data_IF_683838490537
#
_entry.id   IF_683838490537
#
_cell.length_a   1.000
_cell.length_b   1.000
_cell.length_c   1.000
_cell.angle_alpha   90.00
_cell.angle_beta   90.00
_cell.angle_gamma   90.00
#
_symmetry.space_group_name_H-M   'P 1'
#
loop_
_entity.id
_entity.type
_entity.pdbx_description
1 polymer ?
#
# COMPACT_ATOMS: atom_id res chain seq x y z
N UNK A 1 -2.21 -3.23 -19.61
CA UNK A 1 -1.36 -3.80 -18.67
C UNK A 1 -1.03 -4.77 -18.86
N UNK A 2 0.16 -5.28 -19.37
CA UNK A 2 1.58 -6.52 -19.61
C UNK A 2 1.65 -7.39 -18.76
N UNK A 3 1.42 -7.07 -17.32
CA UNK A 3 2.00 -7.73 -16.40
C UNK A 3 0.61 -8.01 -15.22
N UNK A 4 -0.24 -9.13 -15.49
CA UNK A 4 -1.04 -9.41 -14.49
C UNK A 4 -1.03 -10.57 -13.67
N UNK A 5 -1.01 -10.30 -11.93
CA UNK A 5 -0.06 -11.09 -11.51
C UNK A 5 1.30 -11.34 -11.13
N UNK A 6 1.96 -10.16 -11.27
CA UNK A 6 3.57 -10.39 -11.59
C UNK A 6 3.87 -9.53 -10.52
N UNK A 7 5.16 -9.78 -9.64
CA UNK A 7 5.77 -9.03 -8.95
C UNK A 7 6.95 -8.31 -9.32
N UNK A 8 7.07 -6.66 -9.71
CA UNK A 8 8.18 -6.11 -10.01
C UNK A 8 9.10 -5.93 -8.49
N UNK A 9 10.24 -5.94 -8.82
CA UNK A 9 11.18 -6.02 -7.32
C UNK A 9 12.22 -4.80 -7.49
N UNK A 10 12.41 -3.55 -7.02
CA UNK A 10 13.75 -3.27 -7.48
C UNK A 10 14.36 -2.64 -6.09
N UNK A 11 14.97 -3.82 -5.58
CA UNK A 11 15.51 -3.90 -3.79
C UNK A 11 17.36 -5.03 -4.24
N UNK A 12 18.19 -4.97 -3.96
CA UNK A 12 19.28 -5.79 -4.17
C UNK A 12 18.55 -6.87 -2.86
N UNK A 13 18.44 -7.83 -2.78
CA UNK A 13 18.29 -8.94 -1.95
C UNK A 13 19.20 -9.48 -1.20
N UNK A 14 19.23 -9.81 0.27
CA UNK A 14 20.38 -10.36 1.07
C UNK A 14 20.16 -12.13 1.30
N UNK A 15 21.45 -12.66 1.85
CA UNK A 15 21.15 -13.98 2.26
C UNK A 15 20.97 -13.81 3.44
N UNK A 16 19.46 -14.54 3.97
CA UNK A 16 19.69 -14.91 5.21
C UNK A 16 20.63 -16.07 6.08
N UNK A 17 20.66 -16.50 7.54
CA UNK A 17 21.28 -17.64 7.95
C UNK A 17 20.87 -19.09 6.97
N UNK A 18 19.75 -19.14 6.72
CA UNK A 18 19.68 -20.24 5.92
C UNK A 18 19.79 -19.96 4.36
N UNK A 19 20.52 -19.10 3.85
CA UNK A 19 21.01 -19.34 2.22
C UNK A 19 20.24 -18.75 1.68
N UNK A 20 19.06 -18.22 1.89
CA UNK A 20 17.62 -17.89 1.27
C UNK A 20 18.10 -16.03 0.53
N UNK A 21 17.35 -15.77 -0.29
CA UNK A 21 17.42 -14.61 -0.79
C UNK A 21 15.92 -13.49 -0.39
N UNK A 22 16.32 -12.25 0.93
CA UNK A 22 15.49 -11.80 1.33
C UNK A 22 15.94 -9.91 1.56
N UNK A 23 14.91 -9.14 1.64
CA UNK A 23 15.07 -7.79 1.75
C UNK A 23 16.23 -7.93 3.09
N UNK A 24 17.09 -6.57 2.30
CA UNK A 24 18.11 -6.22 3.94
C UNK A 24 17.45 -6.14 5.27
N UNK A 25 17.64 -6.83 6.40
CA UNK A 25 17.35 -6.99 7.79
C UNK A 25 18.00 -5.07 8.12
N UNK A 26 17.23 -5.18 9.32
CA UNK A 26 17.51 -3.70 10.30
C UNK A 26 16.57 -2.59 9.08
N UNK A 27 16.01 -2.77 7.67
CA UNK A 27 15.10 -2.01 7.26
C UNK A 27 13.70 -1.65 7.42
N UNK A 28 13.13 -0.81 7.10
CA UNK A 28 11.72 -0.71 7.78
C UNK A 28 10.89 -0.38 6.45
N UNK A 29 10.12 -0.97 6.20
CA UNK A 29 9.37 -1.11 5.01
C UNK A 29 7.49 -0.92 5.38
N UNK A 30 7.23 -0.63 4.24
CA UNK A 30 6.15 0.01 4.69
C UNK A 30 5.22 -0.10 2.93
N UNK A 31 4.18 -0.71 3.10
CA UNK A 31 3.16 -1.61 2.09
C UNK A 31 1.91 -0.73 2.09
N UNK A 32 1.43 -0.03 0.89
CA UNK A 32 0.41 0.93 1.01
C UNK A 32 -0.49 -0.43 -0.25
N UNK A 33 -1.39 -0.57 0.04
CA UNK A 33 -2.55 -1.51 -0.66
C UNK A 33 -3.64 -0.85 -1.02
N UNK A 34 -3.90 -0.66 -2.33
CA UNK A 34 -5.12 0.10 -2.84
C UNK A 34 -5.70 -1.85 -3.99
N UNK A 35 -7.24 -1.61 -3.17
CA UNK A 35 -7.98 -3.21 -3.01
C UNK A 35 -9.02 -2.73 -4.30
N UNK A 36 -9.33 -3.69 -5.28
CA UNK A 36 -10.45 -3.68 -6.15
C UNK A 36 -11.22 -5.08 -5.74
N UNK A 37 -12.60 -5.05 -6.31
CA UNK A 37 -13.28 -5.74 -5.99
C UNK A 37 -12.61 -7.16 -6.56
N UNK A 38 -11.80 -7.40 -7.28
CA UNK A 38 -11.30 -8.55 -8.25
C UNK A 38 -11.84 -8.82 -9.42
N UNK A 39 -12.82 -8.29 -9.88
CA UNK A 39 -13.83 -8.35 -11.22
C UNK A 39 -13.07 -7.94 -12.36
N UNK A 40 -11.82 -7.47 -12.48
CA UNK A 40 -11.09 -7.14 -13.86
C UNK A 40 -11.37 -5.60 -14.17
N UNK A 41 -12.31 -5.15 -13.67
CA UNK A 41 -12.01 -3.43 -13.87
C UNK A 41 -11.08 -2.88 -13.37
N UNK A 42 -10.72 -3.24 -12.41
CA UNK A 42 -9.38 -2.13 -11.23
C UNK A 42 -8.58 -3.21 -10.97
N UNK A 43 -7.46 -2.39 -11.06
CA UNK A 43 -6.16 -3.34 -10.19
C UNK A 43 -6.27 -2.77 -8.72
N UNK A 44 -5.89 -4.54 -8.03
CA UNK A 44 -5.10 -4.47 -6.77
C UNK A 44 -3.59 -3.93 -6.82
N UNK A 45 -3.47 -3.49 -6.05
CA UNK A 45 -1.99 -3.00 -5.84
C UNK A 45 -1.46 -3.33 -4.51
N UNK A 46 -0.09 -3.84 -4.34
CA UNK A 46 0.45 -3.81 -3.07
C UNK A 46 1.83 -2.87 -4.14
N UNK A 47 2.22 -2.18 -3.00
CA UNK A 47 3.02 -0.79 -3.39
C UNK A 47 3.84 -0.44 -1.93
N UNK A 48 5.28 -1.10 -2.14
CA UNK A 48 6.13 -0.92 -1.35
C UNK A 48 7.23 -0.13 -1.15
N UNK A 49 7.84 0.42 -0.14
CA UNK A 49 8.63 1.43 -0.10
C UNK A 49 9.80 1.49 1.25
N UNK A 50 10.69 1.54 1.07
CA UNK A 50 11.82 1.56 1.78
C UNK A 50 12.07 2.72 2.69
N UNK A 51 11.68 3.05 4.00
CA UNK A 51 11.48 3.87 4.67
C UNK A 51 12.64 5.02 4.71
N UNK A 52 13.46 4.23 4.72
CA UNK A 52 14.75 5.25 4.78
C UNK A 52 15.31 6.09 3.55
N UNK A 53 14.87 5.06 2.10
CA UNK A 53 15.22 6.05 1.26
C UNK A 53 14.40 6.76 0.16
N UNK A 54 12.89 6.32 1.14
CA UNK A 54 11.69 6.72 0.47
C UNK A 54 11.71 6.39 -1.13
N UNK A 55 12.78 5.03 -1.70
CA UNK A 55 12.00 4.56 -2.72
C UNK A 55 10.72 3.21 -2.63
N UNK A 56 10.07 3.49 -3.96
CA UNK A 56 9.74 2.14 -4.19
C UNK A 56 10.31 1.21 -4.73
N UNK A 57 10.03 0.34 -3.96
CA UNK A 57 10.91 -1.15 -4.33
C UNK A 57 10.60 -2.34 -4.62
N UNK A 58 9.06 -2.10 -4.45
CA UNK A 58 8.25 -3.92 -5.15
C UNK A 58 6.99 -3.21 -5.34
N UNK A 59 6.40 -3.83 -6.78
CA UNK A 59 4.90 -3.73 -6.49
C UNK A 59 4.36 -5.18 -7.40
N UNK A 60 3.33 -5.46 -6.60
CA UNK A 60 2.36 -6.13 -7.53
C UNK A 60 1.04 -5.84 -7.70
N UNK A 61 0.51 -6.24 -8.83
CA UNK A 61 -0.60 -5.50 -9.54
C UNK A 61 -1.33 -6.94 -10.24
N UNK A 62 -2.85 -6.94 -9.68
CA UNK A 62 -3.76 -7.70 -10.27
C UNK A 62 -5.07 -7.54 -10.15
N UNK A 63 -5.98 -7.91 -11.00
CA UNK A 63 -7.21 -6.89 -11.50
C UNK A 63 -8.54 -8.13 -10.71
N UNK A 64 -7.56 -9.06 -11.02
CA UNK A 64 -8.69 -10.54 -10.70
C UNK A 64 -8.64 -11.31 -9.44
N UNK A 65 -7.82 -10.67 -7.98
CA UNK A 65 -7.56 -11.50 -7.12
C UNK A 65 -8.73 -10.63 -5.94
N UNK A 66 -9.67 -11.42 -5.62
CA UNK A 66 -10.19 -11.60 -4.41
C UNK A 66 -9.59 -10.60 -3.05
N UNK A 67 -10.11 -9.41 -2.71
CA UNK A 67 -9.87 -8.84 -1.56
C UNK A 67 -8.91 -9.72 -0.27
N UNK A 68 -10.08 -10.75 0.33
CA UNK A 68 -9.68 -11.53 1.04
C UNK A 68 -8.32 -12.39 1.18
N UNK A 69 -8.32 -12.83 -0.52
CA UNK A 69 -7.25 -13.45 -1.10
C UNK A 69 -6.15 -12.72 -1.38
N UNK A 70 -6.36 -11.47 -1.69
CA UNK A 70 -5.45 -10.52 -1.81
C UNK A 70 -4.86 -10.17 -0.36
N UNK A 71 -5.30 -9.84 0.83
CA UNK A 71 -4.84 -9.85 2.06
C UNK A 71 -4.13 -10.60 2.35
N UNK A 72 -4.41 -12.50 2.24
CA UNK A 72 -3.30 -13.42 2.83
C UNK A 72 -1.79 -13.08 1.87
N UNK A 73 -1.94 -12.49 0.36
CA UNK A 73 -1.09 -12.40 -0.28
C UNK A 73 0.13 -11.33 0.27
N UNK A 74 -0.71 -10.24 0.79
CA UNK A 74 -0.16 -8.82 0.80
C UNK A 74 0.33 -9.49 3.01
N UNK A 75 -0.27 -9.51 3.23
CA UNK A 75 0.14 -10.70 4.89
C UNK A 75 1.94 -11.67 4.50
N UNK A 76 1.72 -12.32 4.11
CA UNK A 76 2.87 -12.74 3.35
C UNK A 76 4.06 -11.81 2.65
N UNK A 77 3.53 -10.84 1.94
CA UNK A 77 4.98 -9.50 1.40
C UNK A 77 4.96 -8.60 2.51
N UNK A 78 4.42 -8.53 3.81
CA UNK A 78 4.82 -8.07 4.76
C UNK A 78 5.59 -8.74 5.88
N UNK A 79 5.63 -10.13 6.03
CA UNK A 79 6.71 -10.91 6.42
C UNK A 79 7.39 -11.03 5.71
N UNK A 80 7.74 -11.18 4.66
CA UNK A 80 8.60 -11.08 3.60
C UNK A 80 9.95 -10.01 3.98
N UNK A 81 9.01 -8.83 4.25
CA UNK A 81 9.97 -7.51 3.94
C UNK A 81 9.77 -6.75 5.08
N UNK A 82 10.30 -7.98 6.13
CA UNK A 82 10.91 -7.57 8.10
C UNK A 82 9.59 -7.29 8.76
N UNK A 83 9.12 -7.38 8.53
CA UNK A 83 7.66 -7.18 9.06
C UNK A 83 6.99 -6.19 8.73
N UNK A 84 6.46 -5.24 7.45
CA UNK A 84 5.95 -4.49 6.72
C UNK A 84 5.32 -3.58 7.43
N UNK A 85 5.20 -2.43 7.45
CA UNK A 85 3.79 -1.77 7.99
C UNK A 85 2.55 -2.09 6.74
N UNK A 86 1.32 -2.69 7.32
CA UNK A 86 0.56 -2.64 6.16
C UNK A 86 -1.02 -1.24 6.35
N UNK A 87 -0.90 -0.81 4.94
CA UNK A 87 -1.45 0.57 5.23
C UNK A 87 -2.92 0.18 3.46
N UNK A 88 -3.77 -0.05 4.15
CA UNK A 88 -4.43 -0.46 3.29
C UNK A 88 -5.59 0.67 3.20
N UNK A 89 -6.43 1.54 2.38
CA UNK A 89 -7.80 2.05 1.92
C UNK A 89 -8.98 1.18 2.78
N UNK A 90 -9.65 1.26 3.55
CA UNK A 90 -10.47 0.87 4.02
C UNK A 90 -12.14 0.93 3.83
N UNK A 91 -12.12 1.54 2.90
CA UNK A 91 -13.41 1.73 1.84
C UNK A 91 -13.90 0.60 0.93
N UNK A 92 -14.97 0.68 0.98
CA UNK A 92 -15.17 -0.25 -0.24
C UNK A 92 -14.90 -2.09 -0.40
N UNK A 93 -14.31 -2.74 -1.27
CA UNK A 93 -13.23 -3.77 -1.10
C UNK A 93 -12.36 -3.57 0.11
N UNK A 94 -12.05 -2.63 0.51
CA UNK A 94 -10.69 -2.48 1.75
C UNK A 94 -11.48 -3.04 2.88
N UNK A 95 -12.27 -3.10 3.52
CA UNK A 95 -13.46 -3.84 4.32
C UNK A 95 -13.12 -5.22 4.64
N UNK A 96 -13.10 -5.74 3.35
CA UNK A 96 -12.87 -7.06 3.15
C UNK A 96 -11.38 -7.44 3.80
N UNK A 97 -10.79 -6.92 2.99
CA UNK A 97 -9.19 -6.74 3.07
C UNK A 97 -8.61 -6.97 4.67
N UNK A 98 -9.42 -5.79 5.02
CA UNK A 98 -9.01 -5.48 6.62
C UNK A 98 -9.07 -6.75 7.62
N UNK A 99 -10.47 -7.17 7.27
CA UNK A 99 -11.01 -7.55 8.19
C UNK A 99 -10.17 -9.01 8.16
N UNK A 100 -9.59 -9.78 7.05
CA UNK A 100 -8.89 -10.98 6.48
C UNK A 100 -7.63 -10.65 7.35
N UNK A 101 -6.67 -9.61 7.13
CA UNK A 101 -5.88 -9.38 7.38
C UNK A 101 -5.68 -9.34 9.19
N UNK A 102 -6.68 -8.82 9.34
CA UNK A 102 -6.82 -9.19 11.44
C UNK A 102 -6.75 -10.72 11.57
N UNK A 103 -7.84 -11.50 11.03
CA UNK A 103 -8.04 -13.08 10.91
C UNK A 103 -6.77 -13.72 10.78
N UNK A 104 -5.76 -12.78 10.40
CA UNK A 104 -4.50 -13.52 10.38
C UNK A 104 -3.19 -13.41 11.28
N UNK A 105 -3.61 -12.21 12.29
CA UNK A 105 -3.40 -12.11 13.48
C UNK A 105 -2.29 -11.59 12.88
N UNK A 106 -1.81 -10.06 11.81
CA UNK A 106 -1.31 -9.58 11.53
C UNK A 106 -1.19 -8.04 12.19
N UNK A 107 -0.29 -8.28 13.26
CA UNK A 107 -0.31 -6.07 14.05
C UNK A 107 0.24 -5.27 13.61
N UNK A 108 1.56 -5.40 12.62
CA UNK A 108 2.06 -4.08 11.99
C UNK A 108 0.96 -3.43 10.77
N UNK A 109 -0.04 -2.49 11.47
CA UNK A 109 -1.11 -2.43 10.67
C UNK A 109 -0.79 -0.66 10.72
N UNK A 110 -1.29 -0.23 10.07
CA UNK A 110 -1.30 1.37 10.08
C UNK A 110 -2.80 1.66 11.11
N UNK A 111 -3.18 2.17 11.89
CA UNK A 111 -4.35 2.67 12.42
C UNK A 111 -4.76 3.92 12.81
N UNK A 112 -5.87 3.98 12.34
CA UNK A 112 -6.20 6.00 12.40
C UNK A 112 -6.67 6.13 13.96
N UNK A 113 -6.77 7.13 14.25
CA UNK A 113 -7.57 7.58 15.54
C UNK A 113 -8.71 8.08 15.31
N UNK A 114 -9.75 7.77 15.94
CA UNK A 114 -11.28 8.47 16.04
C UNK A 114 -11.25 8.81 16.79
N UNK A 115 -11.20 10.12 17.18
CA UNK A 115 -11.67 11.29 18.44
C UNK A 115 -13.00 11.42 18.19
N UNK A 116 -14.26 10.38 19.14
CA UNK A 116 -15.30 10.70 19.51
C UNK A 116 -15.75 11.95 20.40
N UNK A 117 -15.95 12.99 20.30
CA UNK A 117 -15.82 14.20 21.07
C UNK A 117 -16.89 13.94 22.38
N UNK A 118 -17.57 12.82 22.12
CA UNK A 118 -18.89 12.67 23.24
C UNK A 118 -18.13 11.83 23.98
N UNK A 119 -17.27 11.15 24.16
CA UNK A 119 -16.82 9.54 24.81
C UNK A 119 -15.20 9.65 24.87
N UNK A 120 -14.67 10.24 25.98
CA UNK A 120 -12.85 9.90 26.24
C UNK A 120 -12.20 8.68 25.30
N UNK A 121 -13.31 8.28 24.79
CA UNK A 121 -12.15 6.57 24.27
C UNK A 121 -11.41 6.95 23.31
N UNK A 122 -10.69 6.98 22.84
CA UNK A 122 -9.75 7.15 21.30
C UNK A 122 -9.62 5.88 21.15
N UNK A 123 -10.61 5.03 20.06
CA UNK A 123 -10.50 3.98 19.41
C UNK A 123 -9.70 3.91 17.90
N UNK A 124 -8.58 2.95 18.24
CA UNK A 124 -7.54 2.67 16.78
C UNK A 124 -8.37 2.09 16.19
N UNK A 125 -8.78 2.97 14.85
CA UNK A 125 -9.45 1.51 13.60
C UNK A 125 -8.16 0.89 13.07
N UNK A 126 -7.92 -0.11 12.19
CA UNK A 126 -7.03 -0.48 11.00
C UNK A 126 -7.29 0.02 10.05
N UNK A 127 -6.58 0.71 9.33
CA UNK A 127 -7.04 1.03 8.01
C UNK A 127 -7.20 2.57 7.61
N UNK A 128 -6.81 3.08 6.53
CA UNK A 128 -6.75 4.89 6.43
C UNK A 128 -8.42 4.66 5.54
N UNK A 129 -9.07 5.69 6.24
CA UNK A 129 -9.94 5.72 5.38
C UNK A 129 -9.89 7.28 5.18
N UNK A 130 -9.90 7.54 3.79
CA UNK A 130 -9.93 8.91 3.06
C UNK A 130 -10.96 9.27 2.84
N UNK A 131 -11.37 10.87 3.36
CA UNK A 131 -12.53 11.17 2.59
C UNK A 131 -12.11 12.13 0.85
N UNK A 132 -12.48 12.72 0.60
CA UNK A 132 -11.93 12.94 -1.13
C UNK A 132 -10.97 13.63 -0.75
N UNK A 133 -11.14 14.92 -0.04
CA UNK A 133 -10.13 15.97 0.33
C UNK A 133 -9.06 15.39 0.36
N UNK A 134 -8.76 14.33 1.80
CA UNK A 134 -7.94 13.92 2.15
C UNK A 134 -6.63 13.40 1.17
N UNK A 135 -7.75 12.29 -0.07
CA UNK A 135 -6.78 11.66 -0.76
C UNK A 135 -6.26 12.97 -1.89
N UNK A 136 -7.33 13.83 -1.83
CA UNK A 136 -6.61 15.54 -2.78
C UNK A 136 -5.45 15.63 -2.38
N UNK A 137 -5.26 16.04 -1.01
CA UNK A 137 -4.54 16.38 -0.43
C UNK A 137 -3.25 15.59 -0.27
N UNK A 138 -3.28 14.25 -0.14
CA UNK A 138 -2.50 13.30 -0.02
C UNK A 138 -1.24 13.16 -1.48
N UNK A 139 -2.43 13.23 -2.47
CA UNK A 139 -1.77 13.13 -4.07
C UNK A 139 -0.98 14.45 -4.33
N UNK A 140 -1.52 15.88 -3.41
CA UNK A 140 -0.60 16.93 -4.08
C UNK A 140 0.95 16.80 -2.76
N UNK A 141 0.95 16.12 -1.90
CA UNK A 141 2.26 15.71 -1.32
C UNK A 141 2.83 14.68 -1.80
N UNK A 142 2.27 14.12 -2.42
CA UNK A 142 2.89 12.46 -3.55
C UNK A 142 3.94 13.64 -4.11
N UNK A 143 2.73 14.70 -5.62
CA UNK A 143 3.58 14.80 -5.99
C UNK A 143 4.86 15.90 -5.66
N UNK A 144 4.83 16.67 -4.96
CA UNK A 144 5.88 17.71 -4.03
C UNK A 144 7.10 16.84 -4.15
N UNK A 145 6.50 15.05 -3.27
CA UNK A 145 7.86 14.48 -2.66
C UNK A 145 8.35 13.78 -4.08
N UNK A 146 7.77 13.74 -5.64
CA UNK A 146 8.45 12.82 -6.95
C UNK A 146 8.98 14.52 -7.18
N UNK A 147 8.21 15.31 -7.01
CA UNK A 147 9.50 16.69 -7.82
C UNK A 147 11.00 17.16 -7.13
N UNK A 148 10.43 16.98 -5.80
CA UNK A 148 11.88 17.14 -4.87
C UNK A 148 12.60 15.85 -4.27
N UNK A 149 12.88 14.60 -5.24
CA UNK A 149 12.85 13.33 -5.08
C UNK A 149 12.93 13.17 -4.13
N UNK A 150 12.43 13.34 -3.11
CA UNK A 150 12.14 12.73 -1.42
C UNK A 150 11.31 11.49 -1.69
N UNK A 151 10.87 11.37 -2.97
CA UNK A 151 10.26 9.52 -3.43
C UNK A 151 10.43 9.48 -4.54
N UNK A 152 11.30 8.46 -4.59
CA UNK A 152 11.47 7.55 -6.18
C UNK A 152 10.78 6.71 -6.30
N UNK A 153 9.81 6.92 -7.45
CA UNK A 153 8.92 5.75 -8.28
C UNK A 153 9.75 4.89 -9.19
N UNK A 154 10.21 3.56 -8.80
CA UNK A 154 10.73 2.91 -10.09
C UNK A 154 10.10 2.61 -10.88
N UNK A 155 8.35 2.62 -10.97
CA UNK A 155 7.38 2.24 -11.84
C UNK A 155 7.05 3.07 -12.96
N UNK A 156 7.25 2.42 -14.17
CA UNK A 156 6.90 3.42 -15.34
C UNK A 156 5.48 3.77 -15.49
N UNK A 157 4.79 2.56 -15.51
CA UNK A 157 3.81 2.03 -15.45
C UNK A 157 2.64 3.03 -14.10
N UNK A 158 3.23 3.01 -13.20
CA UNK A 158 2.76 3.78 -12.41
C UNK A 158 2.56 5.68 -12.41
N UNK A 159 4.08 5.42 -12.97
CA UNK A 159 3.97 7.30 -13.36
C UNK A 159 3.33 7.36 -14.76
N UNK A 160 3.01 6.96 -15.41
CA UNK A 160 2.05 7.01 -16.58
C UNK A 160 0.62 7.10 -15.68
N UNK A 161 0.28 6.31 -15.18
CA UNK A 161 -1.04 6.87 -14.34
C UNK A 161 -1.29 8.09 -13.69
N UNK A 162 -0.31 8.53 -13.07
CA UNK A 162 0.15 9.81 -12.66
C UNK A 162 -0.42 10.89 -13.33
N UNK A 163 -0.26 10.85 -14.41
CA UNK A 163 -0.60 11.79 -15.78
C UNK A 163 -1.96 12.13 -16.08
N UNK A 164 -2.44 11.10 -15.50
CA UNK A 164 -4.20 10.78 -16.22
C UNK A 164 -5.22 11.72 -14.98
N UNK A 165 -4.28 11.83 -13.68
CA UNK A 165 -5.02 12.89 -12.75
C UNK A 165 -5.13 14.00 -13.14
N UNK A 166 -6.50 14.61 -13.67
CA UNK A 166 -7.07 15.90 -14.38
C UNK A 166 -7.36 16.18 -12.77
N UNK A 167 -6.56 17.40 -12.28
CA UNK A 167 -7.46 18.14 -11.73
C UNK A 167 -8.03 18.93 -12.29
N UNK A 168 -9.63 18.45 -12.44
CA UNK A 168 -11.16 19.40 -12.66
C UNK A 168 -10.98 20.66 -11.54
N UNK A 169 -10.95 22.09 -12.26
CA UNK A 169 -11.52 23.19 -11.37
C UNK A 169 -12.87 23.15 -10.95
N UNK A 170 -13.67 21.93 -10.87
CA UNK A 170 -14.44 22.15 -9.84
C UNK A 170 -14.82 20.71 -8.84
N UNK A 171 -13.38 19.82 -9.07
CA UNK A 171 -13.44 19.22 -8.08
C UNK A 171 -14.43 17.79 -7.91
N UNK A 172 -13.54 17.32 -9.28
CA UNK A 172 -14.44 15.89 -9.76
C UNK A 172 -13.15 15.13 -9.95
#
# INVERSE_FOLDING_TARGET
>A
MRWKGTTQLWLTLTKNNEGMFVPPAGRVYLIGVDVSSGTGNSNSVLSTIDRATGEKVMQYVNPYIRPEAFAVLAVAYAKWFNNAKLIWESNGPGRQFGGKAMDLKYSNVYLRRRNESLSRKTTDIPGFASTKEEKLFLLGKYSDALESGRFINRSPDALNECLEYIFAQNGG
#
